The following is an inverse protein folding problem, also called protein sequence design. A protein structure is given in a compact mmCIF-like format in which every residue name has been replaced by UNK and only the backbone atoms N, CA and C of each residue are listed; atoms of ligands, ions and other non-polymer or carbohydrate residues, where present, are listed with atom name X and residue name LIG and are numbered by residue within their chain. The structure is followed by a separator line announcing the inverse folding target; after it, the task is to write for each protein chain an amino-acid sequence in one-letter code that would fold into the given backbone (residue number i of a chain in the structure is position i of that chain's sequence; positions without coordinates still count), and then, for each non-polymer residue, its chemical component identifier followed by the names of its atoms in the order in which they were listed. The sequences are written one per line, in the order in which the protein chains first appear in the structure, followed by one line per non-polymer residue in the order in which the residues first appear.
data_IF_688797837110
#
_entry.id   IF_688797837110
#
_cell.length_a   1.000
_cell.length_b   1.000
_cell.length_c   1.000
_cell.angle_alpha   90.00
_cell.angle_beta   90.00
_cell.angle_gamma   90.00
#
_symmetry.space_group_name_H-M   'P 1'
#
loop_
_entity.id
_entity.type
_entity.pdbx_description
1 polymer ?
#
# COMPACT_ATOMS: atom_id res chain seq x y z
N UNK A 1 -57.82 48.18 17.33
CA UNK A 1 -57.32 47.91 16.01
C UNK A 1 -55.47 47.23 16.05
N UNK A 2 -55.39 46.24 15.35
CA UNK A 2 -54.11 45.69 15.28
C UNK A 2 -52.81 46.13 15.34
N UNK A 3 -51.81 45.88 15.68
CA UNK A 3 -50.31 44.72 14.84
C UNK A 3 -49.74 45.15 15.81
N UNK A 4 -48.35 43.86 16.07
CA UNK A 4 -48.43 42.39 15.44
C UNK A 4 -47.13 42.05 15.87
N UNK A 5 -47.34 40.46 16.75
CA UNK A 5 -45.64 40.47 16.70
C UNK A 5 -44.60 40.06 16.04
N UNK A 6 -43.43 40.55 15.89
CA UNK A 6 -42.66 40.07 14.89
C UNK A 6 -41.50 39.26 15.82
N UNK A 7 -41.26 37.98 15.58
CA UNK A 7 -40.50 36.76 16.31
C UNK A 7 -39.60 36.53 15.37
N UNK A 8 -38.15 37.73 15.63
CA UNK A 8 -36.69 36.98 14.40
C UNK A 8 -36.41 35.57 14.93
N UNK A 9 -36.70 34.68 14.71
CA UNK A 9 -35.41 33.39 14.44
C UNK A 9 -34.45 33.61 13.92
N UNK A 10 -33.22 34.02 14.17
CA UNK A 10 -32.21 34.10 13.46
C UNK A 10 -31.87 32.63 13.39
N UNK A 11 -31.36 32.02 12.43
CA UNK A 11 -31.01 30.50 12.31
C UNK A 11 -29.36 30.46 13.04
N UNK A 12 -29.16 29.78 13.51
CA UNK A 12 -27.78 29.28 13.80
C UNK A 12 -27.48 27.61 12.29
N UNK A 13 -27.30 28.85 11.02
CA UNK A 13 -26.45 27.61 10.16
C UNK A 13 -25.00 26.69 10.80
N UNK A 14 -24.83 25.78 11.03
CA UNK A 14 -23.82 24.90 11.73
C UNK A 14 -23.84 24.41 10.46
N UNK A 15 -22.23 25.10 10.27
CA UNK A 15 -21.93 23.96 8.70
C UNK A 15 -21.28 22.96 9.45
N UNK A 16 -21.77 21.90 8.84
CA UNK A 16 -20.79 20.24 9.14
C UNK A 16 -19.59 21.16 8.58
N UNK A 17 -18.07 20.61 9.64
CA UNK A 17 -17.26 20.76 8.42
C UNK A 17 -17.01 18.88 7.86
N UNK A 18 -17.55 18.86 6.95
CA UNK A 18 -16.83 17.76 5.93
C UNK A 18 -15.53 17.65 6.64
N UNK A 19 -15.12 16.72 7.16
CA UNK A 19 -13.56 16.50 7.67
C UNK A 19 -13.51 15.20 6.04
N UNK A 20 -13.52 15.11 5.29
CA UNK A 20 -12.88 14.62 3.90
C UNK A 20 -11.53 13.71 4.44
N UNK A 21 -11.70 13.28 5.54
CA UNK A 21 -10.65 12.19 5.84
C UNK A 21 -11.26 10.59 5.47
N UNK A 22 -10.92 10.42 3.73
CA UNK A 22 -11.28 9.73 2.84
C UNK A 22 -10.33 8.85 3.76
N UNK A 23 -10.46 7.25 4.53
CA UNK A 23 -9.09 6.74 4.66
C UNK A 23 -8.57 5.72 3.34
N UNK A 24 -7.63 6.36 3.38
CA UNK A 24 -6.86 6.16 2.05
C UNK A 24 -6.22 4.36 2.19
N UNK A 25 -6.37 3.95 0.97
CA UNK A 25 -5.98 2.79 0.46
C UNK A 25 -4.68 2.10 0.54
N UNK A 26 -4.47 1.22 0.84
CA UNK A 26 -2.50 1.20 1.30
C UNK A 26 -1.95 1.26 0.07
N UNK A 27 -2.26 1.33 -1.51
CA UNK A 27 -1.65 1.50 -2.67
C UNK A 27 -2.09 3.21 -2.58
N UNK A 28 -2.85 3.81 -2.58
CA UNK A 28 -2.54 5.10 -2.57
C UNK A 28 -1.97 5.83 -1.60
N UNK A 29 -1.33 5.37 -0.27
CA UNK A 29 -0.55 6.28 0.80
C UNK A 29 0.23 5.46 0.48
N UNK A 30 1.19 4.95 -0.61
CA UNK A 30 2.30 4.18 -1.05
C UNK A 30 2.71 4.89 -2.61
N UNK A 31 1.28 5.43 -3.11
CA UNK A 31 1.50 6.40 -4.00
C UNK A 31 2.08 7.82 -3.90
N UNK A 32 1.44 8.32 -2.61
CA UNK A 32 2.11 9.32 -2.03
C UNK A 32 2.96 9.71 -0.89
N UNK A 33 4.22 8.63 -0.78
CA UNK A 33 5.16 7.49 -0.29
C UNK A 33 4.82 8.12 1.11
N UNK A 34 3.84 7.71 1.98
CA UNK A 34 3.20 7.58 3.39
C UNK A 34 3.96 6.43 3.60
N UNK A 35 4.33 5.74 4.72
CA UNK A 35 5.30 4.37 4.51
C UNK A 35 5.01 4.52 5.76
N UNK A 36 4.73 3.73 6.41
CA UNK A 36 4.78 3.29 8.13
C UNK A 36 6.06 2.34 8.28
N UNK A 37 6.64 1.55 7.18
CA UNK A 37 7.82 1.17 7.28
C UNK A 37 8.75 0.77 6.20
N UNK A 38 9.99 1.27 6.58
CA UNK A 38 10.98 0.88 5.66
C UNK A 38 12.21 -0.24 6.11
N UNK A 39 12.50 -1.06 5.06
CA UNK A 39 13.36 -2.20 5.18
C UNK A 39 14.35 -2.57 4.44
N UNK A 40 15.43 -3.53 4.26
CA UNK A 40 15.99 -4.33 2.97
C UNK A 40 15.39 -6.04 3.22
N UNK A 41 15.42 -6.25 1.74
CA UNK A 41 14.46 -7.40 1.58
C UNK A 41 15.32 -8.28 0.61
N UNK A 42 15.56 -9.65 0.42
CA UNK A 42 16.17 -10.11 -0.43
C UNK A 42 15.47 -10.00 -1.42
N UNK A 43 16.03 -9.35 -2.92
CA UNK A 43 15.46 -9.80 -4.11
C UNK A 43 16.10 -9.79 -5.66
N UNK A 44 15.35 -10.45 -6.44
CA UNK A 44 16.68 -10.69 -7.59
C UNK A 44 15.32 -10.27 -8.68
N UNK A 45 15.76 -9.11 -9.73
CA UNK A 45 15.09 -8.98 -10.99
C UNK A 45 14.81 -9.34 -11.76
N UNK A 46 15.86 -10.66 -12.29
CA UNK A 46 15.93 -11.24 -13.81
C UNK A 46 16.01 -13.09 -13.12
N UNK A 47 15.31 -13.79 -14.34
CA UNK A 47 15.57 -15.36 -13.61
C UNK A 47 17.24 -15.78 -13.56
N UNK A 48 17.29 -16.70 -12.47
CA UNK A 48 18.86 -17.36 -12.76
C UNK A 48 19.76 -16.10 -11.84
N UNK A 49 18.96 -14.62 -11.72
CA UNK A 49 20.16 -13.93 -11.27
C UNK A 49 20.46 -14.09 -9.18
N UNK A 50 21.48 -14.58 -8.71
CA UNK A 50 21.46 -14.39 -7.14
C UNK A 50 20.42 -13.17 -6.39
N UNK A 51 20.46 -13.40 -5.70
CA UNK A 51 19.19 -13.15 -4.27
C UNK A 51 20.34 -11.38 -3.96
N UNK A 52 20.21 -10.27 -4.21
CA UNK A 52 20.71 -9.43 -3.82
C UNK A 52 19.67 -8.17 -2.63
N UNK A 53 20.23 -7.44 -2.26
CA UNK A 53 19.50 -6.24 -1.13
C UNK A 53 18.52 -5.54 -2.38
N UNK A 54 17.61 -5.66 -2.33
CA UNK A 54 16.46 -4.33 -2.68
C UNK A 54 15.82 -3.38 -0.95
N UNK A 55 15.43 -2.26 -1.24
CA UNK A 55 14.79 -1.29 -0.30
C UNK A 55 13.44 -1.68 -0.59
N UNK A 56 12.43 -1.65 0.42
CA UNK A 56 11.33 -1.46 1.27
C UNK A 56 10.85 -0.95 1.20
N UNK A 57 9.55 -0.06 1.11
CA UNK A 57 8.81 0.34 1.70
C UNK A 57 7.47 0.04 1.82
N UNK A 58 7.17 0.24 2.96
CA UNK A 58 5.55 -0.31 3.62
C UNK A 58 4.34 0.36 3.61
N UNK A 59 3.55 0.66 2.91
CA UNK A 59 2.50 1.21 3.51
C UNK A 59 0.79 0.32 3.95
N UNK A 60 0.06 0.44 4.72
CA UNK A 60 -0.95 -0.38 5.41
C UNK A 60 -2.11 0.44 5.68
N UNK A 61 -3.33 -0.15 5.14
CA UNK A 61 -4.57 0.28 5.61
C UNK A 61 -5.51 -0.73 5.31
N UNK A 62 -6.41 -0.74 6.32
CA UNK A 62 -7.56 -1.61 6.64
C UNK A 62 -7.00 -3.29 6.53
N UNK A 63 -6.05 -4.06 7.09
CA UNK A 63 -5.68 -5.07 6.99
C UNK A 63 -4.61 -5.83 5.23
N UNK A 64 -4.91 -4.14 4.53
CA UNK A 64 -4.35 -4.45 3.66
C UNK A 64 -3.04 -3.65 3.37
N UNK A 65 -1.44 -4.46 2.47
CA UNK A 65 -0.39 -3.65 2.70
C UNK A 65 -0.42 -3.05 1.36
N UNK A 66 0.72 -2.24 0.91
CA UNK A 66 1.94 -2.06 -0.46
C UNK A 66 3.23 -2.14 -0.27
N UNK A 67 3.80 -2.91 -0.84
CA UNK A 67 5.51 -2.71 -0.21
C UNK A 67 5.87 -2.31 -1.66
N UNK A 68 6.35 -1.24 -1.59
CA UNK A 68 7.16 -0.80 -2.85
C UNK A 68 8.59 -1.11 -2.41
N UNK A 69 9.31 -2.20 -3.75
CA UNK A 69 10.48 -2.20 -3.77
C UNK A 69 11.69 -1.90 -4.32
N UNK A 70 12.40 -1.02 -4.45
CA UNK A 70 13.19 -0.80 -5.28
C UNK A 70 14.55 -1.41 -5.51
N UNK A 71 14.96 -1.79 -6.30
CA UNK A 71 15.99 -2.91 -6.93
C UNK A 71 17.49 -1.43 -6.48
N UNK A 72 18.24 -2.25 -6.73
CA UNK A 72 19.92 -0.89 -6.80
C UNK A 72 20.24 -0.16 -7.81
N UNK A 73 19.34 -0.36 -9.33
CA UNK A 73 19.22 0.28 -10.59
C UNK A 73 18.46 0.85 -10.72
N UNK A 74 17.54 1.11 -9.36
CA UNK A 74 16.53 2.13 -9.21
C UNK A 74 15.09 1.40 -9.85
N UNK A 75 15.24 0.63 -10.53
CA UNK A 75 13.83 0.15 -11.20
C UNK A 75 13.19 -0.58 -9.44
N UNK A 76 11.35 -0.30 -9.54
CA UNK A 76 10.67 -0.01 -9.09
C UNK A 76 9.33 -0.96 -8.42
N UNK A 77 8.94 -2.12 -8.40
CA UNK A 77 7.59 -3.17 -8.08
C UNK A 77 6.71 -2.63 -6.76
N UNK A 78 5.82 -2.34 -7.25
CA UNK A 78 4.84 -2.41 -5.81
C UNK A 78 4.21 -3.35 -5.74
N UNK A 79 4.12 -4.13 -5.14
CA UNK A 79 3.36 -5.44 -4.37
C UNK A 79 2.00 -5.33 -3.23
N UNK A 80 0.97 -5.94 -4.01
CA UNK A 80 -0.04 -5.50 -3.18
C UNK A 80 -0.64 -6.69 -2.33
N UNK A 81 -1.25 -6.41 -1.31
CA UNK A 81 -1.30 -7.68 0.01
C UNK A 81 -2.59 -7.35 0.28
N UNK A 82 -3.78 -8.56 1.13
CA UNK A 82 -5.10 -8.39 1.44
C UNK A 82 -5.35 -9.41 2.53
N UNK A 83 -5.65 -9.36 3.25
CA UNK A 83 -5.80 -10.39 4.42
C UNK A 83 -5.11 -11.13 4.73
N UNK A 84 -3.67 -10.90 4.68
CA UNK A 84 -2.60 -11.58 4.57
C UNK A 84 -2.19 -12.43 3.87
N UNK A 85 -2.49 -12.22 2.13
CA UNK A 85 -2.56 -12.75 1.63
C UNK A 85 -1.63 -11.84 -0.18
N UNK A 86 -0.97 -12.74 -0.91
CA UNK A 86 -0.58 -11.80 -1.82
C UNK A 86 -1.54 -11.83 -3.09
N UNK A 87 -1.64 -10.35 -3.17
CA UNK A 87 -2.93 -10.63 -4.67
C UNK A 87 -2.64 -10.28 -6.00
N UNK A 88 -1.19 -9.05 -5.74
CA UNK A 88 -0.58 -8.53 -7.55
C UNK A 88 0.91 -7.81 -7.33
N UNK A 89 1.42 -7.94 -8.45
CA UNK A 89 2.49 -6.74 -8.50
C UNK A 89 1.58 -5.87 -9.48
N UNK A 90 2.02 -4.49 -9.62
CA UNK A 90 1.60 -3.47 -10.22
C UNK A 90 2.35 -3.96 -12.16
N UNK A 91 1.57 -3.09 -13.14
CA UNK A 91 2.36 -3.30 -14.29
C UNK A 91 3.38 -1.88 -14.67
N UNK A 92 4.39 -2.82 -14.95
CA UNK A 92 5.71 -1.75 -15.30
C UNK A 92 6.26 -2.14 -16.58
N UNK A 93 7.10 -1.23 -17.09
CA UNK A 93 7.96 -1.45 -18.20
C UNK A 93 8.37 -2.71 -18.40
N UNK A 94 8.62 -3.78 -17.51
CA UNK A 94 9.36 -5.24 -17.47
C UNK A 94 8.65 -6.10 -17.61
N UNK A 95 7.14 -5.97 -17.43
CA UNK A 95 6.48 -7.13 -17.21
C UNK A 95 4.90 -6.43 -17.04
N UNK A 96 3.71 -6.90 -16.79
CA UNK A 96 2.09 -6.53 -16.31
C UNK A 96 2.12 -7.16 -15.35
N UNK A 97 2.63 -8.03 -13.96
CA UNK A 97 2.53 -8.05 -13.02
C UNK A 97 1.75 -8.98 -12.67
N UNK A 98 1.28 -9.61 -13.25
CA UNK A 98 0.10 -11.05 -12.98
C UNK A 98 0.61 -12.61 -13.55
N UNK A 99 1.65 -12.58 -14.03
CA UNK A 99 2.12 -13.96 -13.98
C UNK A 99 2.89 -13.67 -12.77
N UNK A 100 1.97 -14.89 -11.50
CA UNK A 100 2.57 -14.84 -9.94
C UNK A 100 2.39 -16.21 -9.46
N UNK A 101 3.57 -16.00 -8.63
CA UNK A 101 3.55 -17.49 -7.62
C UNK A 101 4.01 -16.77 -6.41
N UNK A 102 3.04 -17.21 -5.05
CA UNK A 102 3.19 -16.81 -4.04
C UNK A 102 3.47 -18.01 -3.16
N UNK A 103 4.39 -18.16 -1.69
CA UNK A 103 4.20 -19.07 -0.20
C UNK A 103 4.59 -17.90 1.04
N UNK A 104 3.85 -18.63 1.94
CA UNK A 104 4.36 -18.02 2.95
C UNK A 104 5.27 -19.39 3.68
N UNK A 105 6.23 -19.47 4.30
CA UNK A 105 6.26 -20.27 5.07
C UNK A 105 7.43 -19.62 6.45
N UNK A 106 7.71 -19.99 7.50
CA UNK A 106 8.41 -19.54 8.29
C UNK A 106 8.18 -17.93 8.87
N UNK A 107 7.31 -17.33 8.59
CA UNK A 107 7.00 -16.09 8.54
C UNK A 107 7.64 -15.27 7.36
N UNK A 108 7.73 -15.72 6.60
CA UNK A 108 8.43 -14.85 5.37
C UNK A 108 7.40 -15.52 4.42
N UNK A 109 7.14 -14.32 3.16
CA UNK A 109 6.59 -14.36 1.84
C UNK A 109 7.65 -14.49 0.94
N UNK A 110 7.97 -15.51 0.10
CA UNK A 110 8.80 -15.78 -1.05
C UNK A 110 7.27 -15.84 -1.86
N UNK A 111 7.43 -14.09 -3.01
CA UNK A 111 6.97 -14.08 -4.64
C UNK A 111 8.08 -14.04 -5.36
N UNK A 112 7.04 -14.44 -6.32
CA UNK A 112 7.55 -14.26 -8.13
C UNK A 112 6.53 -13.72 -8.73
N UNK A 113 6.74 -12.61 -9.13
CA UNK A 113 6.06 -11.93 -10.02
C UNK A 113 6.41 -11.33 -11.22
N UNK A 114 5.78 -12.00 -12.53
CA UNK A 114 6.68 -12.17 -13.93
C UNK A 114 8.40 -12.76 -13.27
N UNK A 115 9.73 -12.45 -14.21
CA UNK A 115 10.48 -12.69 -13.80
C UNK A 115 11.01 -12.33 -12.41
N UNK A 116 10.42 -11.48 -11.74
CA UNK A 116 11.04 -11.36 -10.16
C UNK A 116 10.75 -11.79 -8.82
N UNK A 117 11.82 -11.82 -8.06
CA UNK A 117 11.68 -12.89 -6.68
C UNK A 117 12.07 -12.34 -5.68
N UNK A 118 11.13 -12.59 -4.45
CA UNK A 118 11.14 -11.20 -3.40
C UNK A 118 11.09 -12.65 -2.53
N UNK A 119 11.57 -12.00 -1.05
CA UNK A 119 11.66 -12.85 0.56
C UNK A 119 11.08 -11.46 1.07
N UNK A 120 9.75 -11.15 1.53
CA UNK A 120 9.15 -10.70 2.44
C UNK A 120 8.97 -10.95 3.67
N UNK A 121 9.96 -10.50 4.93
CA UNK A 121 9.41 -10.92 6.11
C UNK A 121 7.89 -10.27 6.64
N UNK A 122 7.03 -11.39 6.84
CA UNK A 122 5.99 -10.79 6.97
C UNK A 122 5.92 -10.01 8.27
N UNK A 123 6.59 -9.43 9.39
CA UNK A 123 6.37 -8.27 10.07
C UNK A 123 6.96 -7.59 9.65
N UNK A 124 7.69 -7.25 8.08
CA UNK A 124 7.83 -6.15 7.61
C UNK A 124 6.59 -5.59 6.83
N UNK A 125 5.96 -6.29 6.39
CA UNK A 125 4.35 -6.71 5.76
C UNK A 125 3.51 -6.08 6.33
N UNK A 126 2.91 -6.89 7.51
CA UNK A 126 1.82 -6.57 8.35
C UNK A 126 2.19 -5.80 9.57
N UNK A 127 3.51 -5.54 9.99
CA UNK A 127 3.97 -5.40 11.88
C UNK A 127 3.89 -6.87 12.34
N UNK A 128 3.98 -6.62 13.36
CA UNK A 128 4.08 -7.70 14.95
C UNK A 128 2.27 -8.02 15.52
#
# INVERSE_FOLDING_TARGET
MRRTLTVALFGAAILPRAAAGQDMTAIERAKAADFDMKGEIACAQEVGEAMGACRAAVARAGGAAAVVVTFPNGFARTLTFDGGDFVRGNATMSGVGTDTDWRLSDGTYFVRVDDQRYELPAALVFGE
#
